data_IF_376400643667
#
_entry.id   IF_376400643667
#
_cell.length_a   1.000
_cell.length_b   1.000
_cell.length_c   1.000
_cell.angle_alpha   90.00
_cell.angle_beta   90.00
_cell.angle_gamma   90.00
#
_symmetry.space_group_name_H-M   'P 1'
#
loop_
_entity.id
_entity.type
_entity.pdbx_description
1 polymer ?
#
# COMPACT_ATOMS: atom_id res chain seq x y z
N UNK A 1 -17.47 -4.91 -0.37
CA UNK A 1 -16.26 -4.85 -0.57
C UNK A 1 -15.54 -4.52 -2.13
N UNK A 2 -14.58 -3.69 -2.62
CA UNK A 2 -14.37 -3.98 -4.02
C UNK A 2 -12.94 -3.98 -3.97
N UNK A 3 -12.23 -4.32 -5.12
CA UNK A 3 -10.64 -4.15 -4.81
C UNK A 3 -10.48 -3.72 -5.99
N UNK A 4 -9.29 -3.17 -6.39
CA UNK A 4 -8.41 -2.72 -7.42
C UNK A 4 -6.71 -3.49 -7.05
N UNK A 5 -6.64 -4.39 -8.27
CA UNK A 5 -5.56 -4.87 -8.67
C UNK A 5 -4.40 -3.97 -8.93
N UNK A 6 -3.31 -3.63 -8.42
CA UNK A 6 -2.04 -3.06 -9.64
C UNK A 6 -1.20 -3.49 -9.13
N UNK A 7 -0.54 -3.91 -10.89
CA UNK A 7 0.29 -5.09 -11.02
C UNK A 7 1.57 -4.27 -12.15
N UNK A 8 2.34 -4.61 -12.19
CA UNK A 8 3.53 -4.24 -13.03
C UNK A 8 4.23 -5.48 -13.84
N UNK A 9 4.86 -5.29 -15.15
CA UNK A 9 6.02 -6.63 -15.33
C UNK A 9 7.30 -6.85 -14.59
N UNK A 10 7.54 -6.04 -13.75
CA UNK A 10 9.12 -5.81 -12.99
C UNK A 10 8.77 -5.08 -12.04
N UNK A 11 10.44 -4.89 -11.41
CA UNK A 11 9.87 -4.18 -9.99
C UNK A 11 11.30 -2.67 -10.37
N UNK A 12 10.29 -1.81 -9.78
CA UNK A 12 10.48 -0.10 -9.73
C UNK A 12 9.88 0.40 -11.06
N UNK A 13 8.60 0.18 -11.80
CA UNK A 13 7.82 0.73 -12.47
C UNK A 13 6.76 2.08 -12.02
N UNK A 14 6.93 2.19 -10.62
CA UNK A 14 5.80 3.05 -10.55
C UNK A 14 4.75 2.97 -9.79
N UNK A 15 4.57 1.81 -9.22
CA UNK A 15 3.11 0.84 -8.91
C UNK A 15 2.69 1.72 -7.76
N UNK A 16 3.60 1.81 -6.62
CA UNK A 16 3.38 2.94 -5.95
C UNK A 16 2.99 3.80 -5.87
N UNK A 17 3.20 4.94 -7.07
CA UNK A 17 2.97 6.02 -7.19
C UNK A 17 1.74 6.30 -8.14
N UNK A 18 1.30 5.30 -9.09
CA UNK A 18 0.65 5.45 -9.80
C UNK A 18 -0.84 5.02 -8.58
N UNK A 19 -0.69 4.00 -7.55
CA UNK A 19 -1.69 3.61 -6.18
C UNK A 19 -1.60 5.03 -5.19
N UNK A 20 -0.77 5.67 -4.93
CA UNK A 20 -1.37 6.70 -4.42
C UNK A 20 -2.27 7.51 -5.24
N UNK A 21 -1.91 8.12 -6.36
CA UNK A 21 -2.89 9.26 -7.23
C UNK A 21 -4.02 8.55 -6.84
N UNK A 22 -4.51 7.12 -7.71
CA UNK A 22 -5.64 6.48 -7.32
C UNK A 22 -6.20 6.93 -5.86
N UNK A 23 -5.73 6.32 -5.28
CA UNK A 23 -6.05 6.98 -3.41
C UNK A 23 -6.08 7.68 -3.13
N UNK A 24 -5.63 8.66 -3.24
CA UNK A 24 -5.60 10.23 -3.15
C UNK A 24 -7.21 10.74 -3.84
N UNK A 25 -7.59 10.37 -5.40
CA UNK A 25 -8.77 10.73 -6.17
C UNK A 25 -10.11 9.64 -5.83
N UNK A 26 -9.56 8.54 -4.78
CA UNK A 26 -11.40 8.17 -4.65
C UNK A 26 -11.32 8.41 -3.28
N UNK A 27 -10.13 8.75 -2.44
CA UNK A 27 -10.63 9.50 -0.87
C UNK A 27 -11.19 10.82 -1.47
N UNK A 28 -10.83 11.44 -1.90
CA UNK A 28 -11.12 13.04 -2.43
C UNK A 28 -12.71 12.85 -2.64
N UNK A 29 -13.16 11.75 -3.64
CA UNK A 29 -14.44 11.53 -3.39
C UNK A 29 -15.34 10.76 -2.38
N UNK A 30 -15.01 10.72 -1.34
CA UNK A 30 -15.40 9.90 -0.36
C UNK A 30 -15.24 8.70 -0.06
N UNK A 31 -14.65 8.00 -0.63
CA UNK A 31 -14.92 6.76 -0.32
C UNK A 31 -13.75 6.43 0.41
N UNK A 32 -14.26 4.78 1.32
CA UNK A 32 -13.43 4.81 2.60
C UNK A 32 -12.75 3.77 1.82
N UNK A 33 -10.86 3.67 2.19
CA UNK A 33 -10.21 2.87 1.32
C UNK A 33 -9.56 2.29 2.19
N UNK A 34 -8.60 1.32 1.90
CA UNK A 34 -7.91 0.28 2.76
C UNK A 34 -6.42 0.47 1.40
N UNK A 35 -5.62 0.04 2.06
CA UNK A 35 -4.24 -0.66 1.16
C UNK A 35 -3.11 -1.61 1.35
N UNK A 36 -2.98 -2.85 0.64
CA UNK A 36 -2.28 -4.10 1.01
C UNK A 36 -1.54 -4.41 -0.21
N UNK A 37 -0.42 -4.87 0.30
CA UNK A 37 0.78 -4.91 -0.51
C UNK A 37 1.04 -6.53 -0.13
N UNK A 38 0.98 -7.55 -0.98
CA UNK A 38 0.98 -8.76 -0.81
C UNK A 38 2.47 -9.41 -1.20
N UNK A 39 3.30 -8.51 -1.17
CA UNK A 39 4.59 -9.04 -1.65
C UNK A 39 5.52 -8.11 -0.92
N UNK A 40 5.94 -8.43 0.48
CA UNK A 40 6.89 -7.73 1.09
C UNK A 40 8.16 -8.42 0.76
N UNK A 41 9.40 -7.72 0.44
CA UNK A 41 10.62 -8.22 0.71
C UNK A 41 11.11 -8.70 1.83
N UNK A 42 10.49 -9.03 2.38
CA UNK A 42 11.18 -8.58 3.72
C UNK A 42 10.44 -10.10 4.64
N UNK A 43 10.97 -10.92 5.06
CA UNK A 43 11.30 -12.26 5.88
C UNK A 43 10.50 -12.56 6.68
N UNK A 44 9.24 -13.80 6.51
CA UNK A 44 8.55 -13.34 7.56
C UNK A 44 8.54 -13.59 8.80
N UNK A 45 9.71 -12.77 9.67
CA UNK A 45 10.15 -13.32 11.17
C UNK A 45 9.86 -12.19 11.82
N UNK A 46 9.70 -11.47 11.01
CA UNK A 46 9.22 -9.62 12.01
C UNK A 46 7.65 -8.79 12.05
N UNK A 47 6.91 -9.68 11.17
CA UNK A 47 5.58 -8.80 11.16
C UNK A 47 4.74 -8.64 12.54
N UNK A 48 4.87 -9.21 13.12
CA UNK A 48 4.14 -8.89 14.21
C UNK A 48 4.23 -8.29 15.54
N UNK A 49 5.57 -8.13 15.53
CA UNK A 49 5.93 -7.14 17.21
C UNK A 49 5.83 -6.19 16.80
N UNK A 50 5.90 -5.10 18.14
CA UNK A 50 5.94 -3.59 17.77
C UNK A 50 7.50 -3.14 17.68
N UNK A 51 8.05 -2.98 16.64
CA UNK A 51 9.00 -3.18 15.81
C UNK A 51 9.19 -3.65 14.86
N UNK A 52 8.49 -3.90 14.30
CA UNK A 52 8.53 -4.96 13.04
C UNK A 52 9.04 -4.53 11.67
N UNK A 53 9.73 -5.32 10.66
CA UNK A 53 10.21 -4.47 9.51
C UNK A 53 8.63 -4.36 8.75
N UNK A 54 8.23 -3.56 8.26
CA UNK A 54 7.29 -2.55 7.58
C UNK A 54 7.66 -2.53 5.81
N UNK A 55 6.94 -3.20 4.82
CA UNK A 55 7.23 -2.15 3.44
C UNK A 55 7.00 -0.86 3.46
N UNK A 56 8.08 0.00 3.08
CA UNK A 56 8.03 1.72 2.73
C UNK A 56 6.50 1.97 2.60
N UNK A 57 6.27 1.11 1.59
CA UNK A 57 4.80 1.37 0.69
C UNK A 57 3.35 1.40 1.54
N UNK A 58 3.37 0.64 2.84
CA UNK A 58 3.02 0.32 3.31
C UNK A 58 2.70 1.53 4.43
N UNK A 59 4.03 1.70 4.99
CA UNK A 59 3.75 3.15 6.17
C UNK A 59 3.74 4.58 5.06
N UNK A 60 3.82 3.97 3.87
CA UNK A 60 3.45 5.46 3.06
C UNK A 60 1.81 5.75 2.77
N UNK A 61 1.46 4.54 2.96
CA UNK A 61 -0.32 4.47 2.65
C UNK A 61 -0.74 4.89 3.71
N UNK A 62 -0.32 4.20 5.23
CA UNK A 62 -0.71 4.59 6.41
C UNK A 62 -1.30 6.00 6.83
N UNK A 63 0.17 6.82 6.29
CA UNK A 63 -0.01 8.08 6.17
C UNK A 63 -0.89 8.93 5.28
N UNK A 64 -1.25 8.54 4.06
CA UNK A 64 -1.67 9.12 3.12
C UNK A 64 -3.34 8.80 3.62
N UNK A 65 -4.16 7.95 4.09
CA UNK A 65 -4.65 7.26 4.14
C UNK A 65 -5.29 7.74 5.54
N UNK A 66 -4.73 8.24 6.32
CA UNK A 66 -4.70 8.16 7.88
C UNK A 66 -5.85 7.00 8.15
N UNK A 67 -4.87 5.75 8.81
CA UNK A 67 -5.20 4.92 9.02
C UNK A 67 -4.18 3.79 10.30
#
# INVERSE_FOLDING_TARGET
MRSIFIGSTGGGPGQTLAAWALALRLKGKGLRLGFFKPYGLLPESSLSLPGGHCDSDVLLFKQVLNI
#
